data_IF_829292202980
#
_entry.id   IF_829292202980
#
_cell.length_a   1.000
_cell.length_b   1.000
_cell.length_c   1.000
_cell.angle_alpha   90.00
_cell.angle_beta   90.00
_cell.angle_gamma   90.00
#
_symmetry.space_group_name_H-M   'P 1'
#
loop_
_entity.id
_entity.type
_entity.pdbx_description
1 polymer ?
#
# COMPACT_ATOMS: atom_id res chain seq x y z
N UNK A 1 18.31 -10.03 -7.33
CA UNK A 1 17.85 -10.85 -6.56
C UNK A 1 17.20 -10.35 -5.28
N UNK A 2 15.84 -10.69 -4.51
CA UNK A 2 15.29 -9.85 -3.80
C UNK A 2 14.96 -10.70 -2.26
N UNK A 3 14.27 -9.66 -1.67
CA UNK A 3 13.81 -10.59 -0.21
C UNK A 3 12.62 -11.70 -0.71
N UNK A 4 12.57 -12.69 -0.09
CA UNK A 4 11.66 -13.64 -0.38
C UNK A 4 10.50 -12.90 0.93
N UNK A 5 9.17 -12.83 0.03
CA UNK A 5 7.88 -12.32 1.16
C UNK A 5 7.61 -13.57 1.98
N UNK A 6 7.42 -14.27 1.74
CA UNK A 6 7.03 -15.84 2.97
C UNK A 6 8.05 -15.70 3.83
N UNK A 7 8.97 -15.52 3.23
CA UNK A 7 10.10 -16.12 4.16
C UNK A 7 10.35 -14.81 5.19
N UNK A 8 9.90 -13.72 4.85
CA UNK A 8 9.72 -12.29 5.59
C UNK A 8 8.38 -12.73 6.44
N UNK A 9 7.45 -13.26 6.27
CA UNK A 9 5.86 -12.99 6.77
C UNK A 9 6.22 -14.10 7.91
N UNK A 10 6.69 -15.30 7.66
CA UNK A 10 7.17 -16.82 8.34
C UNK A 10 7.94 -16.15 9.82
N UNK A 11 9.22 -15.23 9.36
CA UNK A 11 10.03 -14.65 10.47
C UNK A 11 9.21 -13.37 11.09
N UNK A 12 8.32 -12.73 10.53
CA UNK A 12 7.58 -11.01 11.30
C UNK A 12 6.81 -12.55 12.44
N UNK A 13 5.80 -13.61 11.87
CA UNK A 13 5.06 -14.31 12.82
C UNK A 13 6.03 -14.58 14.19
N UNK A 14 7.03 -15.50 13.51
CA UNK A 14 7.62 -15.47 14.89
C UNK A 14 8.59 -15.09 15.64
N UNK A 15 8.97 -13.42 14.84
CA UNK A 15 9.07 -12.67 16.04
C UNK A 15 7.75 -11.83 17.05
N UNK A 16 6.87 -11.94 16.32
CA UNK A 16 5.81 -11.88 17.45
C UNK A 16 4.72 -12.63 18.06
N UNK A 17 5.47 -13.84 18.06
CA UNK A 17 4.57 -15.15 18.90
C UNK A 17 5.66 -14.90 19.79
N UNK A 18 5.45 -16.03 20.88
CA UNK A 18 5.69 -16.68 22.34
C UNK A 18 7.01 -17.36 22.02
N UNK A 19 7.89 -17.52 22.63
CA UNK A 19 8.81 -17.77 22.57
C UNK A 19 9.05 -20.03 22.58
N UNK A 20 8.08 -20.32 22.44
CA UNK A 20 8.13 -21.53 22.35
C UNK A 20 7.92 -21.89 20.81
N UNK A 21 6.88 -21.15 20.73
CA UNK A 21 6.44 -20.76 18.62
C UNK A 21 7.48 -20.43 17.92
N UNK A 22 8.13 -19.77 18.03
CA UNK A 22 9.27 -18.87 17.74
C UNK A 22 10.64 -20.00 17.60
N UNK A 23 10.52 -20.62 18.97
CA UNK A 23 11.88 -21.93 18.42
C UNK A 23 11.24 -23.22 17.71
N UNK A 24 9.98 -23.38 17.43
CA UNK A 24 9.36 -24.40 16.68
C UNK A 24 9.58 -23.97 15.11
N UNK A 25 9.64 -22.98 14.98
CA UNK A 25 9.50 -21.91 13.61
C UNK A 25 10.91 -22.14 13.10
N UNK A 26 11.73 -21.80 13.66
CA UNK A 26 13.49 -21.68 13.60
C UNK A 26 13.82 -23.08 13.02
N UNK A 27 13.73 -24.23 14.24
CA UNK A 27 14.40 -25.39 13.94
C UNK A 27 13.36 -25.97 12.42
N UNK A 28 12.21 -25.85 12.21
CA UNK A 28 11.17 -26.27 10.90
C UNK A 28 11.90 -25.47 9.87
N UNK A 29 12.50 -24.31 9.80
CA UNK A 29 12.87 -23.24 8.82
C UNK A 29 14.61 -23.72 8.41
N UNK A 30 15.28 -24.06 9.33
CA UNK A 30 16.24 -24.91 9.37
C UNK A 30 16.63 -26.15 8.92
N UNK A 31 15.55 -26.92 9.60
CA UNK A 31 15.47 -28.67 9.09
C UNK A 31 15.33 -29.16 8.07
N UNK A 32 14.27 -28.40 7.36
CA UNK A 32 13.34 -27.96 5.46
C UNK A 32 14.32 -27.33 4.72
N UNK A 33 14.80 -25.82 5.07
CA UNK A 33 15.41 -25.50 4.29
C UNK A 33 14.41 -25.32 3.00
N UNK A 34 13.09 -25.18 2.81
CA UNK A 34 12.50 -25.02 1.72
C UNK A 34 12.41 -23.22 1.25
N UNK A 35 12.51 -22.95 2.17
CA UNK A 35 12.78 -21.24 2.14
C UNK A 35 14.07 -20.40 2.09
N UNK A 36 14.94 -19.58 1.31
CA UNK A 36 15.89 -18.62 1.62
C UNK A 36 15.17 -17.02 1.79
N UNK A 37 15.95 -16.72 2.69
CA UNK A 37 16.00 -15.19 3.32
C UNK A 37 15.86 -14.22 1.57
N UNK A 38 16.21 -14.62 0.61
CA UNK A 38 16.68 -13.65 -0.44
C UNK A 38 16.33 -15.12 -1.94
N UNK A 39 15.70 -14.64 -3.16
CA UNK A 39 15.64 -15.73 -3.96
C UNK A 39 15.92 -14.61 -5.16
N UNK A 40 15.99 -15.56 -6.42
CA UNK A 40 16.66 -15.01 -7.41
C UNK A 40 15.40 -15.04 -8.45
N UNK A 41 14.65 -14.42 -8.99
CA UNK A 41 13.52 -13.96 -9.88
C UNK A 41 13.50 -13.06 -10.59
N UNK A 42 13.00 -12.97 -12.03
CA UNK A 42 13.23 -12.05 -12.83
C UNK A 42 11.82 -11.06 -12.50
N UNK A 43 12.27 -9.37 -13.28
CA UNK A 43 11.36 -8.20 -12.96
C UNK A 43 10.22 -8.84 -13.37
N UNK A 44 9.85 -9.38 -14.17
CA UNK A 44 8.88 -9.66 -15.14
C UNK A 44 7.90 -10.90 -13.80
N UNK A 45 8.14 -11.73 -13.65
CA UNK A 45 8.06 -12.90 -12.68
C UNK A 45 7.82 -12.03 -10.87
N UNK A 46 8.39 -11.39 -11.00
CA UNK A 46 8.32 -10.10 -9.45
C UNK A 46 6.96 -9.26 -9.31
N UNK A 47 6.87 -8.80 -10.33
CA UNK A 47 5.57 -7.95 -10.89
C UNK A 47 4.77 -8.28 -11.46
N UNK A 48 4.63 -9.19 -12.55
CA UNK A 48 3.22 -9.26 -13.25
C UNK A 48 2.89 -10.82 -13.41
N UNK A 49 3.56 -11.90 -13.80
CA UNK A 49 3.62 -13.05 -13.65
C UNK A 49 3.13 -14.02 -12.48
N UNK A 50 3.74 -13.45 -11.19
CA UNK A 50 4.12 -14.05 -9.99
C UNK A 50 5.22 -14.97 -9.99
N UNK A 51 5.76 -15.48 -8.68
CA UNK A 51 6.69 -16.29 -9.01
C UNK A 51 5.77 -17.82 -7.50
N UNK A 52 6.18 -18.96 -8.25
CA UNK A 52 5.75 -19.87 -7.43
C UNK A 52 6.52 -20.27 -6.02
N UNK A 53 6.23 -19.84 -4.49
CA UNK A 53 7.00 -20.13 -3.77
C UNK A 53 6.90 -21.81 -3.39
N UNK A 54 8.47 -22.00 -3.27
CA UNK A 54 8.43 -23.62 -2.62
C UNK A 54 7.45 -24.03 -1.26
N UNK A 55 7.08 -23.44 -0.47
CA UNK A 55 6.64 -23.86 0.48
C UNK A 55 4.95 -23.77 -0.03
N UNK A 56 4.27 -23.07 -0.23
CA UNK A 56 3.11 -22.60 -1.09
C UNK A 56 2.76 -24.07 -1.79
N UNK A 57 3.70 -24.08 -2.60
CA UNK A 57 3.88 -25.33 -3.65
C UNK A 57 3.41 -26.80 -2.79
N UNK A 58 4.19 -26.64 -1.79
CA UNK A 58 4.75 -28.40 -1.00
C UNK A 58 3.26 -28.26 -0.35
N UNK A 59 2.35 -27.22 0.43
CA UNK A 59 1.36 -27.42 0.93
C UNK A 59 -0.15 -27.51 0.28
N UNK A 60 0.04 -26.99 -1.24
CA UNK A 60 -1.39 -26.50 -1.89
C UNK A 60 -1.20 -27.69 -3.23
N UNK A 61 0.24 -28.41 -3.32
CA UNK A 61 0.13 -29.58 -4.37
C UNK A 61 -0.82 -30.56 -4.37
N UNK A 62 -0.76 -30.96 -3.17
CA UNK A 62 -1.82 -32.10 -2.22
C UNK A 62 -3.50 -31.84 -2.76
N UNK A 63 -3.30 -32.77 -3.55
CA UNK A 63 -4.99 -32.85 -4.24
C UNK A 63 -5.79 -32.94 -2.89
N UNK A 64 -6.03 -33.18 -1.77
CA UNK A 64 -6.86 -33.18 -0.49
C UNK A 64 -6.75 -31.98 0.32
N UNK A 65 -5.93 -30.74 -0.01
CA UNK A 65 -5.30 -29.50 0.68
C UNK A 65 -5.83 -28.67 -0.66
N UNK A 66 -5.54 -28.75 -1.50
CA UNK A 66 -5.39 -27.55 -2.63
C UNK A 66 -7.25 -26.92 -2.89
N UNK A 67 -8.04 -27.49 -2.87
CA UNK A 67 -9.25 -26.81 -2.82
C UNK A 67 -9.21 -26.10 -1.56
N UNK A 68 -8.60 -26.42 -0.42
CA UNK A 68 -9.13 -25.84 1.38
C UNK A 68 -8.07 -24.27 0.45
N UNK A 69 -6.81 -24.87 -0.19
CA UNK A 69 -5.89 -22.90 0.11
C UNK A 69 -6.89 -22.42 -1.08
N UNK A 70 -7.36 -22.71 -2.31
CA UNK A 70 -7.98 -21.78 -3.42
C UNK A 70 -9.63 -21.04 -1.94
N UNK A 71 -10.30 -22.33 -1.39
CA UNK A 71 -10.85 -21.40 -0.48
C UNK A 71 -10.66 -20.66 0.38
N UNK A 72 -8.70 -20.43 1.06
CA UNK A 72 -8.42 -19.75 1.81
C UNK A 72 -7.87 -18.53 1.93
N UNK A 73 -7.96 -18.42 0.17
CA UNK A 73 -7.40 -16.97 -0.74
C UNK A 73 -6.06 -17.16 -0.79
N UNK A 74 -5.43 -18.56 -0.36
CA UNK A 74 -3.39 -18.14 -0.58
C UNK A 74 -3.57 -18.42 -1.68
N UNK A 75 -2.98 -17.15 -2.49
CA UNK A 75 -2.43 -17.42 -3.96
C UNK A 75 -1.25 -18.32 -4.51
N UNK A 76 -1.42 -19.13 -5.04
CA UNK A 76 -0.68 -20.45 -5.54
C UNK A 76 0.62 -19.20 -6.59
N UNK A 77 0.28 -18.05 -6.80
CA UNK A 77 1.74 -17.23 -7.40
C UNK A 77 1.99 -15.57 -6.69
N UNK A 78 3.03 -15.27 -6.77
CA UNK A 78 3.09 -14.16 -5.32
C UNK A 78 3.49 -13.43 -6.79
N UNK A 79 3.31 -11.83 -6.58
CA UNK A 79 3.01 -10.73 -7.31
C UNK A 79 2.84 -9.55 -6.67
N UNK A 80 3.18 -8.10 -7.80
CA UNK A 80 3.06 -7.08 -6.71
C UNK A 80 2.02 -6.47 -7.54
N UNK A 81 1.71 -6.55 -9.08
CA UNK A 81 1.23 -6.41 -9.90
C UNK A 81 -0.06 -6.80 -10.66
N UNK A 82 -1.10 -6.15 -10.44
CA UNK A 82 -2.54 -6.90 -11.63
C UNK A 82 -2.43 -6.02 -12.62
N UNK A 83 -2.75 -6.84 -14.18
CA UNK A 83 -2.81 -6.17 -15.48
C UNK A 83 -4.03 -6.70 -15.65
N UNK A 84 -4.60 -5.31 -15.87
CA UNK A 84 -6.46 -5.42 -16.25
C UNK A 84 -7.46 -5.21 -15.43
N UNK A 85 -6.90 -5.11 -13.64
CA UNK A 85 -7.49 -4.58 -12.74
C UNK A 85 -7.63 -3.30 -12.59
N UNK A 86 -8.98 -2.75 -11.41
CA UNK A 86 -9.06 -1.74 -10.98
C UNK A 86 -8.77 -1.83 -9.91
N UNK A 87 -8.96 -0.54 -9.08
CA UNK A 87 -8.62 0.21 -7.64
C UNK A 87 -9.29 0.30 -6.70
N UNK A 88 -10.62 -0.12 -6.86
CA UNK A 88 -12.23 -0.33 -6.60
C UNK A 88 -13.05 0.92 -7.41
N UNK A 89 -13.98 0.48 -6.70
CA UNK A 89 -15.11 1.78 -7.14
C UNK A 89 -14.48 3.21 -6.47
N UNK A 90 -14.46 4.12 -7.17
CA UNK A 90 -14.78 5.70 -6.76
C UNK A 90 -16.21 6.44 -6.93
N UNK A 91 -16.25 7.17 -6.03
CA UNK A 91 -17.80 8.05 -6.10
C UNK A 91 -17.24 9.27 -6.26
N UNK A 92 -17.39 9.88 -7.16
CA UNK A 92 -16.46 11.53 -7.45
C UNK A 92 -17.21 12.47 -7.77
N UNK A 93 -17.31 13.98 -7.74
CA UNK A 93 -17.61 14.71 -7.82
C UNK A 93 -17.55 15.05 -9.26
N UNK A 94 -18.38 15.66 -10.18
CA UNK A 94 -18.26 15.99 -11.59
C UNK A 94 -17.87 17.49 -11.38
N UNK A 95 -18.42 18.24 -10.36
CA UNK A 95 -18.29 19.98 -10.34
C UNK A 95 -18.81 21.06 -11.22
N UNK A 96 -20.20 19.87 -11.44
CA UNK A 96 -21.11 20.58 -12.77
C UNK A 96 -21.99 21.52 -11.71
N UNK A 97 -22.20 21.45 -10.43
CA UNK A 97 -23.24 22.14 -9.96
C UNK A 97 -22.24 23.29 -9.24
N UNK A 98 -20.83 22.76 -8.66
CA UNK A 98 -19.84 23.76 -8.34
C UNK A 98 -18.21 23.36 -8.54
N UNK A 99 -17.68 24.01 -9.51
CA UNK A 99 -16.28 23.94 -10.20
C UNK A 99 -15.15 23.55 -8.92
N UNK A 100 -15.28 24.55 -7.60
CA UNK A 100 -14.63 24.08 -6.78
C UNK A 100 -14.47 22.58 -6.23
N UNK A 101 -15.56 21.89 -6.34
CA UNK A 101 -15.77 20.22 -5.66
C UNK A 101 -15.11 19.45 -6.82
N UNK A 102 -14.96 19.65 -8.10
CA UNK A 102 -14.45 18.69 -9.00
C UNK A 102 -13.20 17.83 -8.85
N UNK A 103 -13.50 16.15 -9.13
CA UNK A 103 -12.89 15.28 -8.76
C UNK A 103 -12.78 15.19 -7.55
N UNK A 104 -13.72 15.64 -6.21
CA UNK A 104 -13.82 15.46 -5.04
C UNK A 104 -14.22 14.04 -5.00
N UNK A 105 -13.09 13.22 -3.93
CA UNK A 105 -13.70 11.72 -3.96
C UNK A 105 -14.86 11.74 -2.74
N UNK A 106 -15.99 11.08 -2.67
CA UNK A 106 -16.85 10.99 -1.70
C UNK A 106 -16.70 9.34 -1.05
N UNK A 107 -16.61 8.47 -1.72
CA UNK A 107 -16.70 7.32 -1.16
C UNK A 107 -15.49 6.28 -2.09
N UNK A 108 -15.19 5.16 -1.35
CA UNK A 108 -14.32 4.26 -1.94
C UNK A 108 -14.96 3.06 -2.06
N UNK A 109 -15.05 2.18 -2.65
CA UNK A 109 -15.41 0.65 -2.57
C UNK A 109 -17.19 0.81 -1.78
N UNK A 110 -17.62 1.58 -2.45
CA UNK A 110 -19.28 2.33 -1.91
C UNK A 110 -18.90 2.45 0.46
N UNK A 111 -18.08 2.76 0.66
CA UNK A 111 -17.38 3.07 1.73
C UNK A 111 -17.43 4.48 1.84
N UNK A 112 -17.65 5.36 3.27
CA UNK A 112 -17.33 6.85 2.98
C UNK A 112 -15.53 7.09 4.05
N UNK A 113 -15.77 6.23 4.88
CA UNK A 113 -14.43 5.47 5.91
C UNK A 113 -13.65 4.47 4.92
N UNK A 114 -11.92 4.52 5.70
CA UNK A 114 -11.80 3.16 5.11
C UNK A 114 -11.12 2.11 6.23
N UNK A 115 -11.68 0.73 6.73
CA UNK A 115 -11.47 -0.04 7.26
C UNK A 115 -10.53 -0.33 8.24
N UNK A 116 -9.20 0.24 7.34
CA UNK A 116 -8.06 -0.75 7.37
C UNK A 116 -7.22 0.06 9.19
N UNK A 117 -7.20 1.72 9.32
CA UNK A 117 -6.90 2.50 10.45
C UNK A 117 -7.34 2.46 12.06
N UNK A 118 -7.07 2.66 13.01
CA UNK A 118 -7.53 3.05 14.37
C UNK A 118 -8.19 3.92 14.88
N UNK A 119 -7.55 5.18 14.04
CA UNK A 119 -8.24 6.28 14.15
C UNK A 119 -8.74 7.08 13.37
N UNK A 120 -10.41 7.65 13.59
CA UNK A 120 -11.49 8.20 12.94
C UNK A 120 -10.67 9.09 11.57
N UNK A 121 -9.86 10.03 12.22
CA UNK A 121 -8.73 10.74 11.28
C UNK A 121 -8.37 10.18 10.28
N UNK A 122 -7.50 9.38 10.59
CA UNK A 122 -6.77 7.94 9.48
C UNK A 122 -7.59 7.38 8.62
N UNK A 123 -8.88 7.17 8.94
CA UNK A 123 -9.59 6.51 7.76
C UNK A 123 -10.61 7.56 7.13
N UNK A 124 -10.68 9.10 7.21
CA UNK A 124 -11.15 9.70 6.42
C UNK A 124 -11.01 9.85 5.20
N UNK A 125 -11.97 9.69 3.87
CA UNK A 125 -11.68 10.22 2.80
C UNK A 125 -12.18 11.41 2.47
N UNK A 126 -10.72 12.50 1.51
CA UNK A 126 -11.01 13.76 1.88
C UNK A 126 -10.02 13.78 0.30
N UNK A 127 -10.63 14.93 -0.50
CA UNK A 127 -9.95 15.04 -1.11
C UNK A 127 -10.22 14.65 -2.74
N UNK A 128 -8.94 14.90 -3.51
CA UNK A 128 -9.31 14.21 -4.52
C UNK A 128 -8.38 12.32 -5.54
N UNK A 129 -8.22 12.08 -6.13
CA UNK A 129 -7.86 11.21 -6.43
C UNK A 129 -6.32 11.13 -6.85
N UNK A 130 -6.39 12.35 -6.98
CA UNK A 130 -4.72 13.39 -7.59
C UNK A 130 -4.38 13.01 -9.52
N UNK A 131 -5.94 13.12 -10.20
CA UNK A 131 -5.96 12.63 -11.26
C UNK A 131 -6.54 14.34 -11.30
N UNK A 132 -7.25 14.93 -11.08
CA UNK A 132 -7.77 16.10 -11.27
C UNK A 132 -7.77 17.35 -10.16
N UNK A 133 -7.39 18.29 -10.17
CA UNK A 133 -8.09 19.42 -9.01
C UNK A 133 -9.00 20.33 -9.19
N UNK A 134 -9.37 20.79 -8.57
CA UNK A 134 -10.44 22.08 -8.78
C UNK A 134 -9.17 23.26 -9.35
N UNK A 135 -9.84 24.22 -10.46
CA UNK A 135 -9.16 25.36 -11.13
C UNK A 135 -9.50 26.73 -9.62
N UNK A 136 -8.11 27.09 -10.22
CA UNK A 136 -8.06 28.59 -9.39
C UNK A 136 -7.39 28.29 -7.89
N UNK A 137 -6.26 27.57 -7.96
CA UNK A 137 -5.59 26.93 -6.74
C UNK A 137 -4.96 27.85 -6.77
N UNK A 138 -3.99 28.21 -5.34
CA UNK A 138 -3.27 29.28 -4.79
C UNK A 138 -2.40 28.53 -4.05
N UNK A 139 -0.96 29.04 -3.74
CA UNK A 139 0.03 28.18 -3.10
C UNK A 139 -0.59 28.14 -1.51
N UNK A 140 -1.79 28.89 -0.78
CA UNK A 140 -1.61 28.40 0.64
C UNK A 140 -2.74 27.42 0.62
N UNK A 141 -3.30 27.39 -0.77
CA UNK A 141 -4.24 25.74 -0.69
C UNK A 141 -3.48 24.41 -0.34
N UNK A 142 -4.19 23.98 1.05
CA UNK A 142 -4.19 22.14 1.14
C UNK A 142 -4.53 21.69 -0.29
N UNK A 143 -3.43 20.29 -0.64
CA UNK A 143 -4.23 19.39 -1.72
C UNK A 143 -4.49 17.93 -0.71
N UNK A 144 -5.72 17.83 -0.64
CA UNK A 144 -5.52 16.37 0.29
C UNK A 144 -6.11 15.79 -1.10
N UNK A 145 -4.85 14.42 -0.78
CA UNK A 145 -4.71 13.17 -1.98
C UNK A 145 -5.75 12.03 -1.21
N UNK A 146 -6.76 11.40 -1.84
CA UNK A 146 -7.00 10.10 -1.16
C UNK A 146 -6.40 8.75 -1.97
N UNK A 147 -5.53 8.22 -1.80
CA UNK A 147 -4.96 6.95 -2.49
C UNK A 147 -5.93 5.58 -1.97
N UNK A 148 -7.13 5.23 -2.70
CA UNK A 148 -7.32 3.84 -2.06
C UNK A 148 -6.86 2.45 -2.05
N UNK A 149 -5.62 2.44 -2.47
CA UNK A 149 -4.82 1.47 -2.74
C UNK A 149 -3.92 1.33 -1.12
N UNK A 150 -4.01 2.19 -0.62
CA UNK A 150 -3.26 2.51 0.82
C UNK A 150 -4.51 2.78 2.08
N UNK A 151 -5.91 3.15 1.20
CA UNK A 151 -6.83 3.69 1.75
C UNK A 151 -6.51 4.65 2.90
N UNK A 152 -5.77 5.69 2.49
CA UNK A 152 -5.52 6.78 3.32
C UNK A 152 -5.32 8.21 2.74
N UNK A 153 -5.59 9.36 3.20
CA UNK A 153 -5.72 10.41 2.94
C UNK A 153 -4.44 11.11 3.13
N UNK A 154 -3.38 11.56 2.17
CA UNK A 154 -2.21 12.30 2.11
C UNK A 154 -2.42 14.15 2.16
N UNK A 155 -1.73 14.53 2.73
CA UNK A 155 -2.03 16.15 2.50
C UNK A 155 -0.91 16.45 2.03
N UNK A 156 -0.05 17.49 1.28
CA UNK A 156 0.76 18.48 0.72
C UNK A 156 0.81 19.21 1.59
N UNK A 157 2.00 19.43 2.09
CA UNK A 157 2.57 21.07 2.93
C UNK A 157 3.39 21.47 2.04
N UNK A 158 2.59 22.22 1.21
CA UNK A 158 3.17 23.28 0.00
C UNK A 158 4.70 22.64 -0.51
N UNK A 159 4.75 22.54 -1.81
CA UNK A 159 5.43 22.21 -2.42
C UNK A 159 6.82 23.70 -2.87
N UNK A 160 7.96 23.45 -2.20
CA UNK A 160 8.70 24.27 -1.95
C UNK A 160 9.06 24.66 -3.60
N UNK A 161 8.40 25.44 -4.47
CA UNK A 161 8.94 26.04 -5.67
C UNK A 161 8.43 27.58 -5.62
N UNK A 162 8.52 28.55 -5.22
CA UNK A 162 8.39 29.87 -5.38
C UNK A 162 9.41 30.44 -4.59
N UNK A 163 10.03 31.58 -4.69
CA UNK A 163 11.28 32.25 -4.04
C UNK A 163 10.48 32.48 -2.49
N UNK A 164 11.80 32.45 -1.51
CA UNK A 164 11.60 32.61 -0.47
C UNK A 164 10.79 33.95 0.25
N UNK A 165 10.07 33.25 0.55
CA UNK A 165 9.46 34.56 1.62
C UNK A 165 10.08 35.84 1.92
N UNK A 166 9.74 37.02 1.97
CA UNK A 166 10.43 37.99 2.13
C UNK A 166 10.69 38.31 3.72
N UNK A 167 9.97 37.17 4.36
CA UNK A 167 10.59 37.02 6.11
C UNK A 167 11.68 36.22 6.36
N UNK A 168 12.08 35.49 5.55
CA UNK A 168 13.08 34.68 5.89
C UNK A 168 14.81 35.34 5.29
N UNK A 169 14.25 36.66 4.27
CA UNK A 169 14.83 37.44 3.89
C UNK A 169 15.47 38.70 5.05
N UNK A 170 14.41 38.66 5.65
CA UNK A 170 14.96 39.68 7.38
C UNK A 170 15.77 39.35 8.11
N UNK A 171 15.72 37.83 8.57
CA UNK A 171 16.02 36.96 9.77
C UNK A 171 17.82 37.17 8.87
N UNK A 172 18.33 36.75 8.32
CA UNK A 172 19.58 36.55 7.41
C UNK A 172 19.91 37.97 7.16
N UNK A 173 19.97 39.40 7.70
CA UNK A 173 20.36 40.51 7.24
C UNK A 173 20.49 41.20 9.04
N UNK A 174 19.75 40.43 9.99
CA UNK A 174 20.23 40.59 11.58
C UNK A 174 21.43 39.74 11.98
N UNK A 175 22.00 38.84 11.29
CA UNK A 175 23.14 37.98 11.56
C UNK A 175 24.32 38.33 10.80
N UNK A 176 24.13 39.48 10.64
CA UNK A 176 26.22 40.53 9.99
C UNK A 176 25.99 41.62 10.53
#
# INVERSE_FOLDING_TARGET
MIPNIMFQYIANIAAKSGPMVRQVIKLALQQFKYETPFINVTVNQMLFEGYEDPLIRKICDNSLIHNLCIAAGIPMRIKFLENGTDNGEYLIDTGLEDNSKIGRVYQWNGQNETPWWSTAQARKINGTDGELFSPFLSESNNLPIFIGDLGSTFHNSNMPNSPMSKQEENELFELN
#
